data_IF_852750066294
#
_entry.id   IF_852750066294
#
_cell.length_a   1.000
_cell.length_b   1.000
_cell.length_c   1.000
_cell.angle_alpha   90.00
_cell.angle_beta   90.00
_cell.angle_gamma   90.00
#
_symmetry.space_group_name_H-M   'P 1'
#
loop_
_entity.id
_entity.type
_entity.pdbx_description
1 polymer ?
#
# COMPACT_ATOMS: atom_id res chain seq x y z
N UNK A 1 80.23 -25.88 61.29
CA UNK A 1 79.28 -26.50 61.49
C UNK A 1 77.93 -25.39 60.86
N UNK A 2 77.86 -25.89 59.19
CA UNK A 2 76.91 -24.64 58.19
C UNK A 2 76.02 -25.55 58.16
N UNK A 3 74.57 -24.48 58.21
CA UNK A 3 73.53 -25.23 58.15
C UNK A 3 72.96 -24.65 56.58
N UNK A 4 72.37 -25.39 55.63
CA UNK A 4 71.75 -25.11 54.61
C UNK A 4 70.62 -24.61 54.39
N UNK A 5 71.31 -23.43 53.77
CA UNK A 5 69.95 -22.53 53.17
C UNK A 5 68.82 -23.24 52.62
N UNK A 6 67.54 -23.56 53.02
CA UNK A 6 66.52 -23.49 52.54
C UNK A 6 65.76 -22.69 50.73
N UNK A 7 66.02 -23.74 49.86
CA UNK A 7 65.62 -22.88 48.67
C UNK A 7 64.17 -22.35 48.70
N UNK A 8 63.95 -21.31 48.73
CA UNK A 8 62.16 -20.85 49.05
C UNK A 8 61.84 -20.96 47.60
N UNK A 9 60.96 -21.91 47.40
CA UNK A 9 60.00 -22.14 46.16
C UNK A 9 59.79 -20.64 45.99
N UNK A 10 59.85 -20.16 44.62
CA UNK A 10 59.68 -19.57 44.24
C UNK A 10 57.96 -19.59 43.09
N UNK A 11 57.79 -20.74 43.17
CA UNK A 11 56.70 -21.01 42.54
C UNK A 11 55.15 -20.68 42.67
N UNK A 12 55.27 -19.85 44.33
CA UNK A 12 53.98 -19.12 44.83
C UNK A 12 53.54 -18.28 44.36
N UNK A 13 54.65 -17.40 43.25
CA UNK A 13 53.88 -16.25 43.20
C UNK A 13 53.42 -16.03 42.56
N UNK A 14 52.65 -16.18 41.67
CA UNK A 14 52.28 -16.17 39.93
C UNK A 14 51.12 -16.95 40.04
N UNK A 15 50.39 -17.32 40.83
CA UNK A 15 48.40 -17.33 40.69
C UNK A 15 48.41 -15.85 40.81
N UNK A 16 47.90 -15.39 39.09
CA UNK A 16 47.76 -14.34 38.87
C UNK A 16 46.29 -15.08 38.64
N UNK A 17 44.98 -14.34 38.49
CA UNK A 17 43.46 -14.70 37.97
C UNK A 17 43.46 -15.30 36.94
N UNK A 18 42.78 -16.38 36.90
CA UNK A 18 42.60 -17.30 35.78
C UNK A 18 42.29 -16.56 34.44
N UNK A 19 43.79 -16.20 33.67
CA UNK A 19 43.51 -15.84 32.38
C UNK A 19 42.10 -16.52 31.39
N UNK A 20 41.32 -15.69 31.13
CA UNK A 20 40.09 -16.18 30.45
C UNK A 20 40.79 -16.95 28.97
N UNK A 21 41.22 -18.17 28.80
CA UNK A 21 41.59 -18.37 27.18
C UNK A 21 40.72 -18.30 26.31
N UNK A 22 40.36 -17.94 25.20
CA UNK A 22 39.70 -17.72 24.08
C UNK A 22 39.53 -19.14 23.43
N UNK A 23 39.18 -19.99 23.21
CA UNK A 23 39.36 -21.01 22.64
C UNK A 23 38.64 -21.01 21.46
N UNK A 24 39.43 -22.01 20.21
CA UNK A 24 38.36 -21.78 18.73
C UNK A 24 37.01 -21.60 18.43
N UNK A 25 36.28 -22.55 19.53
CA UNK A 25 35.13 -22.92 19.49
C UNK A 25 34.23 -21.27 20.06
N UNK A 26 34.92 -20.69 20.97
CA UNK A 26 34.09 -19.67 21.12
C UNK A 26 34.31 -18.16 20.15
N UNK A 27 34.99 -18.45 19.26
CA UNK A 27 35.20 -17.14 18.21
C UNK A 27 33.95 -17.87 17.07
N UNK A 28 33.89 -18.96 16.79
CA UNK A 28 32.95 -19.84 16.03
C UNK A 28 31.67 -19.71 16.60
N UNK A 29 31.67 -19.77 17.95
CA UNK A 29 30.23 -19.81 18.37
C UNK A 29 29.42 -18.40 18.30
N UNK A 30 30.73 -17.18 18.32
CA UNK A 30 30.21 -16.19 18.65
C UNK A 30 29.79 -15.36 16.71
N UNK A 31 30.65 -16.30 16.01
CA UNK A 31 30.47 -15.76 14.63
C UNK A 31 29.17 -16.22 13.99
N UNK A 32 28.70 -17.75 14.48
CA UNK A 32 27.20 -18.01 14.41
C UNK A 32 26.37 -17.35 15.19
N UNK A 33 26.32 -16.62 16.39
CA UNK A 33 25.31 -15.60 17.02
C UNK A 33 25.42 -14.36 16.27
N UNK A 34 26.58 -13.67 15.70
CA UNK A 34 26.00 -12.92 15.30
C UNK A 34 25.74 -13.17 13.73
N UNK A 35 25.86 -14.04 13.07
CA UNK A 35 25.06 -14.16 11.42
C UNK A 35 23.38 -14.49 11.79
N UNK A 36 23.27 -15.34 12.96
CA UNK A 36 21.93 -15.79 13.05
C UNK A 36 21.30 -14.20 13.49
N UNK A 37 21.40 -13.35 14.40
CA UNK A 37 21.16 -12.26 14.55
C UNK A 37 21.33 -11.66 13.21
N UNK A 38 21.74 -11.17 12.31
CA UNK A 38 21.52 -10.51 10.95
C UNK A 38 20.75 -11.41 9.69
N UNK A 39 20.23 -12.62 10.01
CA UNK A 39 19.21 -13.23 9.66
C UNK A 39 18.39 -12.99 10.10
N UNK A 40 18.12 -13.05 11.51
CA UNK A 40 16.38 -12.95 12.15
C UNK A 40 16.38 -11.50 11.78
N UNK A 41 17.36 -10.45 11.79
CA UNK A 41 16.78 -9.18 11.60
C UNK A 41 16.29 -8.99 9.74
N UNK A 42 17.04 -9.70 9.00
CA UNK A 42 16.62 -9.70 7.11
C UNK A 42 15.18 -9.88 7.40
N UNK A 43 14.88 -11.59 8.02
CA UNK A 43 13.64 -11.74 7.83
C UNK A 43 12.56 -11.51 8.39
N UNK A 44 12.55 -10.54 9.42
CA UNK A 44 12.08 -9.49 9.83
C UNK A 44 11.39 -8.66 8.96
N UNK A 45 12.57 -7.90 8.17
CA UNK A 45 12.70 -6.93 7.49
C UNK A 45 11.99 -7.32 5.84
N UNK A 46 11.79 -8.75 5.85
CA UNK A 46 10.71 -9.05 4.20
C UNK A 46 9.82 -9.19 4.65
N UNK A 47 9.79 -9.99 5.72
CA UNK A 47 8.46 -10.52 5.72
C UNK A 47 7.34 -8.99 6.24
N UNK A 48 7.91 -7.60 6.95
CA UNK A 48 7.26 -6.58 7.28
C UNK A 48 6.80 -6.03 5.78
N UNK A 49 7.79 -5.97 4.99
CA UNK A 49 7.75 -5.66 3.36
C UNK A 49 6.53 -6.42 2.76
N UNK A 50 6.78 -7.62 2.68
CA UNK A 50 5.93 -8.53 2.31
C UNK A 50 4.58 -8.52 2.64
N UNK A 51 4.68 -7.72 3.77
CA UNK A 51 2.75 -7.98 4.42
C UNK A 51 2.47 -6.26 3.97
N UNK A 52 3.75 -5.31 3.98
CA UNK A 52 3.33 -3.83 3.45
C UNK A 52 3.30 -3.52 2.02
N UNK A 53 3.37 -4.65 1.18
CA UNK A 53 3.55 -4.69 -0.42
C UNK A 53 1.95 -5.08 -0.61
N UNK A 54 1.05 -3.84 -1.27
CA UNK A 54 0.31 -4.03 -1.40
C UNK A 54 -0.30 -4.19 -2.85
N UNK A 55 0.21 -5.80 -2.81
CA UNK A 55 -0.57 -5.98 -4.53
C UNK A 55 0.09 -6.26 -5.20
N UNK A 56 0.88 -6.92 -6.21
CA UNK A 56 1.69 -6.35 -7.73
C UNK A 56 1.08 -5.48 -8.28
N UNK A 57 1.58 -4.07 -8.93
CA UNK A 57 1.01 -3.38 -9.69
C UNK A 57 1.93 -3.75 -10.79
N UNK A 58 3.17 -4.87 -10.33
CA UNK A 58 3.70 -4.89 -12.36
C UNK A 58 3.35 -5.79 -12.77
N UNK A 59 2.35 -6.66 -12.51
CA UNK A 59 1.33 -7.25 -13.13
C UNK A 59 0.67 -6.37 -14.37
N UNK A 60 0.00 -5.34 -13.37
CA UNK A 60 -0.69 -4.30 -14.50
C UNK A 60 0.05 -3.78 -15.94
N UNK A 61 1.38 -3.54 -15.55
CA UNK A 61 2.15 -2.42 -16.27
C UNK A 61 2.54 -3.44 -17.76
N UNK A 62 2.83 -5.03 -17.43
CA UNK A 62 2.83 -6.09 -18.74
C UNK A 62 1.70 -5.88 -19.54
N UNK A 63 0.27 -6.06 -19.05
CA UNK A 63 -0.62 -6.45 -19.95
C UNK A 63 -1.49 -5.11 -19.96
N UNK A 64 -1.26 -4.26 -19.62
CA UNK A 64 -1.63 -2.71 -19.78
C UNK A 64 -0.69 -2.11 -21.18
N UNK A 65 0.70 -2.56 -21.49
CA UNK A 65 1.16 -2.15 -23.18
C UNK A 65 0.88 -2.95 -23.91
N UNK A 66 0.00 -4.38 -23.72
CA UNK A 66 -0.50 -4.77 -24.65
C UNK A 66 -2.28 -4.70 -24.67
N UNK A 67 -2.24 -3.98 -24.23
CA UNK A 67 -4.12 -3.38 -24.13
C UNK A 67 -3.97 -2.21 -24.57
N UNK A 68 -2.56 -1.47 -24.37
CA UNK A 68 -2.57 0.04 -24.97
C UNK A 68 -3.72 1.05 -25.74
N UNK A 69 -3.34 -0.29 -26.93
CA UNK A 69 -4.75 0.10 -27.91
C UNK A 69 -5.78 0.15 -27.72
N UNK A 70 -6.23 -1.27 -26.90
CA UNK A 70 -7.84 -1.20 -26.33
C UNK A 70 -8.26 0.39 -25.40
N UNK A 71 -7.25 0.86 -24.51
CA UNK A 71 -7.47 1.61 -23.73
C UNK A 71 -7.14 3.34 -24.48
N UNK A 72 -7.06 2.95 -25.31
CA UNK A 72 -6.89 4.41 -26.87
C UNK A 72 -8.50 4.13 -27.63
N UNK A 73 -8.54 2.94 -27.54
CA UNK A 73 -9.74 3.21 -28.12
C UNK A 73 -11.28 3.51 -27.33
N UNK A 74 -11.33 3.35 -26.17
CA UNK A 74 -11.83 3.25 -25.34
C UNK A 74 -12.06 4.71 -24.89
N UNK A 75 -10.73 5.28 -24.67
CA UNK A 75 -10.62 6.91 -24.56
C UNK A 75 -11.27 7.42 -25.41
N UNK A 76 -10.85 7.20 -26.61
CA UNK A 76 -11.25 7.94 -27.91
C UNK A 76 -13.22 7.68 -28.32
N UNK A 77 -13.53 6.64 -27.96
CA UNK A 77 -15.01 6.10 -27.87
C UNK A 77 -15.94 7.60 -26.77
N UNK A 78 -14.85 7.05 -25.18
CA UNK A 78 -15.34 8.20 -24.38
C UNK A 78 -16.08 9.34 -24.91
N UNK A 79 -14.64 9.77 -25.23
CA UNK A 79 -14.41 11.29 -25.89
C UNK A 79 -15.72 11.39 -26.86
N UNK A 80 -15.45 10.43 -27.59
CA UNK A 80 -16.66 11.08 -28.90
C UNK A 80 -18.44 11.25 -28.28
N UNK A 81 -18.60 10.34 -26.94
CA UNK A 81 -19.63 10.81 -26.09
C UNK A 81 -19.76 12.33 -25.97
N UNK A 82 -18.60 13.21 -25.48
CA UNK A 82 -18.96 14.40 -25.52
C UNK A 82 -19.38 14.82 -24.12
N UNK A 83 -19.66 13.66 -23.07
CA UNK A 83 -19.72 14.05 -22.18
C UNK A 83 -19.38 14.52 -20.80
N UNK A 84 -19.86 15.32 -20.38
CA UNK A 84 -18.91 16.18 -18.89
C UNK A 84 -19.62 15.87 -17.71
N UNK A 85 -19.01 15.22 -16.95
CA UNK A 85 -18.62 15.01 -15.40
C UNK A 85 -18.73 15.76 -14.60
N UNK A 86 -19.20 15.57 -13.43
CA UNK A 86 -18.84 16.59 -12.01
C UNK A 86 -19.52 15.85 -10.65
N UNK A 87 -18.32 15.62 -10.05
CA UNK A 87 -18.28 14.41 -8.73
C UNK A 87 -18.02 15.77 -7.51
N UNK A 88 -18.98 15.60 -6.54
CA UNK A 88 -18.78 16.50 -5.01
C UNK A 88 -19.50 15.23 -4.23
N UNK A 89 -18.47 15.19 -2.98
CA UNK A 89 -18.41 14.59 -1.87
C UNK A 89 -19.21 15.34 -0.81
N UNK A 90 -20.34 15.19 -0.39
CA UNK A 90 -20.81 15.91 0.64
C UNK A 90 -20.28 15.22 2.14
N UNK A 91 -21.10 15.47 3.19
CA UNK A 91 -21.08 15.00 4.78
C UNK A 91 -21.46 13.41 4.31
N UNK A 92 -22.79 13.10 3.84
CA UNK A 92 -23.60 12.05 3.75
C UNK A 92 -23.71 11.34 2.50
N UNK A 93 -23.37 11.76 1.50
CA UNK A 93 -23.54 11.10 -0.30
C UNK A 93 -22.37 11.66 -1.01
N UNK A 94 -21.92 10.71 -2.17
CA UNK A 94 -21.21 11.02 -2.93
C UNK A 94 -22.28 11.45 -4.10
N UNK A 95 -22.11 12.76 -4.75
CA UNK A 95 -22.99 13.26 -6.08
C UNK A 95 -22.12 13.41 -7.76
N UNK A 96 -22.77 12.83 -8.26
CA UNK A 96 -22.16 12.81 -9.79
C UNK A 96 -23.21 13.53 -10.05
N UNK A 97 -23.09 14.58 -11.53
CA UNK A 97 -23.68 15.01 -12.58
C UNK A 97 -23.16 14.72 -13.88
N UNK A 98 -24.04 14.28 -14.83
CA UNK A 98 -23.25 13.72 -16.19
C UNK A 98 -24.12 14.74 -16.88
N UNK A 99 -23.57 15.32 -18.02
CA UNK A 99 -24.60 15.90 -19.00
C UNK A 99 -24.00 15.47 -20.51
N UNK A 100 -24.25 15.88 -21.48
CA UNK A 100 -23.84 15.85 -22.70
C UNK A 100 -23.19 16.91 -23.35
N UNK A 101 -23.29 16.78 -24.64
CA UNK A 101 -22.26 17.69 -25.23
C UNK A 101 -23.22 19.09 -25.38
N UNK A 102 -24.24 19.02 -25.20
CA UNK A 102 -25.41 20.25 -25.73
C UNK A 102 -25.97 21.05 -23.89
N UNK A 103 -25.71 20.09 -22.79
CA UNK A 103 -25.50 20.47 -21.35
C UNK A 103 -26.89 19.70 -20.98
N UNK A 104 -27.67 19.05 -22.22
CA UNK A 104 -28.25 18.55 -21.58
C UNK A 104 -28.10 17.23 -20.29
N UNK A 105 -29.09 16.64 -19.61
CA UNK A 105 -28.72 15.56 -18.47
C UNK A 105 -28.48 14.56 -19.31
N UNK A 106 -27.81 13.59 -19.00
CA UNK A 106 -27.86 12.08 -19.42
C UNK A 106 -28.34 11.54 -18.13
N UNK A 107 -29.65 10.40 -18.53
CA UNK A 107 -30.29 10.12 -17.82
C UNK A 107 -30.26 8.47 -17.69
N UNK A 108 -30.82 7.58 -16.71
CA UNK A 108 -30.71 6.11 -17.15
C UNK A 108 -29.82 5.49 -16.76
N UNK A 109 -28.41 5.97 -16.42
CA UNK A 109 -27.05 5.04 -16.58
C UNK A 109 -27.27 4.18 -15.23
N UNK A 110 -26.98 3.00 -15.52
CA UNK A 110 -26.36 2.22 -14.46
C UNK A 110 -24.63 2.26 -13.92
N UNK A 111 -24.81 3.16 -12.52
CA UNK A 111 -23.04 4.10 -12.34
C UNK A 111 -23.15 2.70 -11.05
N UNK A 112 -22.09 2.70 -11.26
CA UNK A 112 -21.51 2.27 -10.08
C UNK A 112 -19.74 2.44 -9.55
N UNK A 113 -19.30 2.51 -8.74
CA UNK A 113 -18.01 2.96 -8.21
C UNK A 113 -17.50 2.70 -7.24
N UNK A 114 -16.06 3.11 -6.99
CA UNK A 114 -15.79 2.78 -5.63
C UNK A 114 -14.69 4.39 -5.17
N UNK A 115 -14.90 4.59 -4.06
CA UNK A 115 -14.14 5.58 -3.61
C UNK A 115 -13.16 5.54 -2.62
N UNK A 116 -11.92 5.45 -3.49
CA UNK A 116 -10.64 4.56 -2.67
C UNK A 116 -9.53 6.32 -1.54
N UNK A 117 -9.53 4.99 -0.66
CA UNK A 117 -8.39 6.34 0.33
C UNK A 117 -7.49 6.28 -0.25
N UNK A 118 -6.56 7.61 -0.61
CA UNK A 118 -5.37 7.12 -0.83
C UNK A 118 -4.08 6.65 -0.23
N UNK A 119 -4.19 6.95 1.34
CA UNK A 119 -2.98 5.71 1.84
C UNK A 119 -3.59 4.21 2.88
N UNK A 120 -4.82 3.99 2.59
CA UNK A 120 -5.56 3.37 3.39
C UNK A 120 -6.76 2.30 2.74
N UNK A 121 -6.45 1.38 1.63
CA UNK A 121 -7.41 0.46 1.08
C UNK A 121 -8.31 -0.82 1.92
N UNK A 122 -7.79 -0.58 2.91
CA UNK A 122 -8.65 -1.38 4.02
C UNK A 122 -10.44 -0.26 4.01
N UNK A 123 -10.21 1.10 3.89
CA UNK A 123 -11.15 1.88 3.66
C UNK A 123 -11.65 2.35 2.61
N UNK A 124 -11.59 1.67 1.64
CA UNK A 124 -11.83 1.68 0.35
C UNK A 124 -13.02 1.29 0.28
N UNK A 125 -14.36 1.92 -0.57
CA UNK A 125 -16.16 1.85 -0.19
C UNK A 125 -16.11 1.17 -1.45
N UNK A 126 -17.33 0.59 -2.25
CA UNK A 126 -18.14 0.45 -3.53
C UNK A 126 -19.19 1.31 -3.11
N UNK A 127 -19.45 2.19 -4.20
CA UNK A 127 -20.76 2.70 -4.58
C UNK A 127 -21.43 2.35 -5.17
N UNK A 128 -22.65 2.58 -5.18
CA UNK A 128 -23.81 1.89 -5.87
C UNK A 128 -24.72 3.37 -5.94
N UNK A 129 -24.78 3.94 -7.10
CA UNK A 129 -25.25 5.26 -7.05
C UNK A 129 -27.12 4.98 -8.12
N UNK A 130 -27.73 5.68 -7.04
CA UNK A 130 -29.18 5.76 -7.67
C UNK A 130 -29.46 7.18 -7.82
N UNK A 131 -30.31 7.58 -9.54
CA UNK A 131 -30.53 8.84 -10.16
C UNK A 131 -31.50 9.15 -8.98
N UNK A 132 -31.26 10.56 -8.79
CA UNK A 132 -32.47 11.71 -7.59
C UNK A 132 -33.05 12.32 -8.94
N UNK A 133 -32.54 12.61 -9.97
CA UNK A 133 -33.31 13.80 -11.00
C UNK A 133 -32.74 13.37 -12.14
N UNK A 134 -32.84 13.67 -13.56
CA UNK A 134 -32.41 13.74 -14.67
C UNK A 134 -31.13 14.04 -14.70
N UNK A 135 -29.70 13.09 -15.13
CA UNK A 135 -28.48 13.06 -14.81
C UNK A 135 -27.64 13.57 -13.85
N UNK A 136 -28.29 13.58 -12.49
CA UNK A 136 -27.56 13.77 -11.41
C UNK A 136 -28.10 12.00 -10.20
N UNK A 137 -26.90 11.67 -9.70
CA UNK A 137 -26.70 10.47 -9.02
C UNK A 137 -26.14 10.54 -7.98
N UNK A 138 -26.78 10.15 -7.02
CA UNK A 138 -26.09 9.73 -5.74
C UNK A 138 -25.55 8.39 -5.08
N UNK A 139 -24.74 8.54 -4.43
CA UNK A 139 -24.64 7.21 -3.63
C UNK A 139 -24.39 7.51 -2.02
N UNK A 140 -24.50 6.30 -1.25
CA UNK A 140 -24.07 6.46 0.39
C UNK A 140 -22.88 6.71 0.85
N UNK A 141 -22.31 7.68 1.49
CA UNK A 141 -20.72 8.13 2.07
C UNK A 141 -20.88 8.33 3.34
N UNK A 142 -21.93 7.86 4.12
CA UNK A 142 -22.07 7.79 5.37
C UNK A 142 -20.69 7.03 6.19
N UNK A 143 -20.13 7.88 7.35
CA UNK A 143 -18.60 7.13 7.82
C UNK A 143 -17.56 7.34 7.13
N UNK A 144 -17.60 7.84 5.83
CA UNK A 144 -16.31 8.31 4.85
C UNK A 144 -15.43 9.35 6.22
N UNK A 145 -14.41 9.02 6.27
CA UNK A 145 -13.30 9.98 7.27
C UNK A 145 -12.71 11.21 6.12
N UNK A 146 -12.84 12.53 6.96
CA UNK A 146 -12.61 13.50 6.45
C UNK A 146 -11.28 13.35 5.82
N UNK A 147 -10.80 14.11 5.14
CA UNK A 147 -9.63 14.45 3.90
C UNK A 147 -9.89 14.12 2.42
N UNK A 148 -8.68 13.50 1.77
CA UNK A 148 -8.78 13.55 0.29
C UNK A 148 -9.85 11.62 -0.21
N UNK A 149 -10.16 11.81 -0.94
CA UNK A 149 -10.78 10.43 -2.12
C UNK A 149 -10.49 10.53 -3.13
N UNK A 150 -10.41 9.55 -3.89
CA UNK A 150 -10.39 9.55 -5.35
C UNK A 150 -11.36 8.72 -5.69
N UNK A 151 -12.79 9.34 -6.24
CA UNK A 151 -13.65 8.33 -7.24
C UNK A 151 -13.60 8.19 -8.22
N UNK A 152 -13.69 6.68 -8.40
CA UNK A 152 -14.00 6.24 -10.13
C UNK A 152 -15.30 5.15 -9.37
N UNK A 153 -15.74 5.76 -11.28
CA UNK A 153 -17.62 5.64 -10.97
C UNK A 153 -17.64 5.37 -12.70
N UNK A 154 -17.99 4.16 -12.81
CA UNK A 154 -18.60 3.72 -14.12
C UNK A 154 -19.84 3.69 -14.78
N UNK A 155 -20.52 3.77 -15.83
CA UNK A 155 -21.54 3.73 -16.23
C UNK A 155 -21.47 2.60 -17.44
N UNK A 156 -22.05 1.39 -17.30
CA UNK A 156 -21.84 0.29 -18.22
C UNK A 156 -22.46 0.75 -19.39
N UNK A 157 -22.56 -0.07 -20.52
CA UNK A 157 -23.57 0.10 -22.07
C UNK A 157 -22.62 0.07 -23.22
N UNK A 158 -22.94 -0.21 -24.02
CA UNK A 158 -21.95 -0.52 -25.25
C UNK A 158 -20.70 0.18 -25.58
N UNK A 159 -20.46 1.79 -24.98
CA UNK A 159 -19.32 2.47 -24.57
C UNK A 159 -19.97 2.74 -23.13
N UNK A 160 -18.40 1.91 -22.01
CA UNK A 160 -18.55 2.46 -20.88
C UNK A 160 -18.22 3.92 -20.67
N UNK A 161 -18.77 5.03 -19.93
CA UNK A 161 -18.34 5.90 -19.35
C UNK A 161 -17.62 5.86 -18.32
N UNK A 162 -16.14 6.11 -17.70
CA UNK A 162 -15.83 6.18 -16.67
C UNK A 162 -15.56 7.62 -16.47
N UNK A 163 -15.61 7.55 -14.79
CA UNK A 163 -15.01 8.88 -14.32
C UNK A 163 -14.69 9.09 -13.06
N UNK A 164 -13.10 9.56 -13.29
CA UNK A 164 -12.20 9.74 -12.37
C UNK A 164 -12.16 11.24 -11.40
N UNK A 165 -12.36 11.25 -10.01
CA UNK A 165 -12.17 12.07 -9.94
C UNK A 165 -11.33 12.89 -8.49
N UNK A 166 -10.58 13.81 -8.04
CA UNK A 166 -10.15 13.54 -6.31
C UNK A 166 -11.42 14.11 -5.75
N UNK A 167 -11.41 13.84 -4.51
CA UNK A 167 -12.74 14.51 -3.71
C UNK A 167 -11.94 14.49 -2.49
N UNK A 168 -12.56 16.07 -1.44
CA UNK A 168 -12.47 16.73 -0.88
C UNK A 168 -13.64 16.07 0.38
N UNK A 169 -13.73 16.13 1.55
CA UNK A 169 -14.56 15.65 2.51
C UNK A 169 -14.12 16.63 3.51
N UNK A 170 -14.49 17.57 4.02
CA UNK A 170 -14.57 18.66 4.19
C UNK A 170 -15.30 18.55 6.40
#
# INVERSE_FOLDING_TARGET
MSTPRSNGDWNDVYDGPARFTIKGWHVLAGMIAFFAVIISVNVVFITLALRSFPGEETRRSYVQGLAYNDVIAEREAQAALGWTASANLTQTQVLVRITDQGGAPVSALALVGVLQHPADMDLDRALAFEELRPGVYAADAQGVAEGQWRLTAEAGGETPFVLERALWRR
#
